data_IF_698582320056
#
_entry.id   IF_698582320056
#
_cell.length_a   1.000
_cell.length_b   1.000
_cell.length_c   1.000
_cell.angle_alpha   90.00
_cell.angle_beta   90.00
_cell.angle_gamma   90.00
#
_symmetry.space_group_name_H-M   'P 1'
#
loop_
_entity.id
_entity.type
_entity.pdbx_description
1 polymer ?
#
# COMPACT_ATOMS: atom_id res chain seq x y z
N UNK A 1 -9.63 -17.80 25.49
CA UNK A 1 -8.34 -18.70 24.84
C UNK A 1 -8.60 -20.01 24.43
N UNK A 2 -9.59 -20.39 23.82
CA UNK A 2 -10.08 -21.79 23.30
C UNK A 2 -10.21 -21.53 22.15
N UNK A 3 -10.40 -20.33 21.45
CA UNK A 3 -10.54 -20.18 19.81
C UNK A 3 -9.92 -20.06 19.05
N UNK A 4 -8.50 -19.52 19.45
CA UNK A 4 -7.44 -19.16 19.03
C UNK A 4 -6.77 -19.79 17.98
N UNK A 5 -6.83 -21.21 18.58
CA UNK A 5 -6.22 -22.19 17.61
C UNK A 5 -6.87 -22.78 16.20
N UNK A 6 -8.47 -22.39 16.43
CA UNK A 6 -9.44 -22.74 15.73
C UNK A 6 -9.41 -22.08 14.04
N UNK A 7 -8.87 -20.94 14.28
CA UNK A 7 -8.64 -19.86 13.58
C UNK A 7 -7.55 -20.22 12.73
N UNK A 8 -6.44 -20.43 13.17
CA UNK A 8 -5.43 -20.79 12.40
C UNK A 8 -5.69 -22.55 11.55
N UNK A 9 -6.26 -23.16 12.12
CA UNK A 9 -6.43 -24.65 11.41
C UNK A 9 -7.75 -24.19 9.85
N UNK A 10 -8.51 -23.52 9.90
CA UNK A 10 -9.63 -22.99 8.95
C UNK A 10 -8.80 -22.57 8.03
N UNK A 11 -7.09 -21.80 7.88
CA UNK A 11 -6.81 -21.18 6.77
C UNK A 11 -5.86 -22.25 6.29
N UNK A 12 -5.65 -23.97 6.76
CA UNK A 12 -4.63 -24.42 6.80
C UNK A 12 -5.65 -25.59 5.48
N UNK A 13 -6.80 -25.54 5.60
CA UNK A 13 -7.94 -26.65 5.24
C UNK A 13 -8.98 -26.11 4.40
N UNK A 14 -8.88 -25.65 3.22
CA UNK A 14 -10.35 -25.87 2.16
C UNK A 14 -10.09 -26.36 0.99
N UNK A 15 -10.63 -27.21 0.23
CA UNK A 15 -11.05 -28.16 -1.11
C UNK A 15 -12.34 -28.24 -0.07
N UNK A 16 -13.55 -27.64 -0.68
CA UNK A 16 -14.59 -28.23 -0.49
C UNK A 16 -16.19 -27.13 -0.61
N UNK A 17 -17.15 -27.37 -1.62
CA UNK A 17 -17.79 -26.52 -1.84
C UNK A 17 -18.92 -26.93 -1.03
N UNK A 18 -20.19 -26.22 -0.85
CA UNK A 18 -21.69 -26.14 -0.74
C UNK A 18 -21.48 -24.66 -0.53
N UNK A 19 -22.49 -24.03 -1.33
CA UNK A 19 -24.09 -24.05 -1.73
C UNK A 19 -24.88 -22.69 -1.41
N UNK A 20 -25.68 -22.69 -2.00
CA UNK A 20 -26.06 -20.88 -1.60
C UNK A 20 -27.50 -21.08 -0.56
N UNK A 21 -27.87 -20.25 -0.21
CA UNK A 21 -29.76 -19.67 0.37
C UNK A 21 -29.43 -18.37 -0.08
N UNK A 22 -30.94 -18.16 -0.57
CA UNK A 22 -31.34 -17.18 -0.90
C UNK A 22 -32.63 -16.64 0.43
N UNK A 23 -32.70 -15.52 0.78
CA UNK A 23 -33.20 -14.52 0.61
C UNK A 23 -33.17 -13.15 1.55
N UNK A 24 -34.10 -11.62 1.32
CA UNK A 24 -33.60 -10.61 1.73
C UNK A 24 -34.04 -10.37 2.98
N UNK A 25 -33.75 -9.25 3.96
CA UNK A 25 -34.69 -8.58 4.72
C UNK A 25 -33.43 -7.98 5.45
N UNK A 26 -34.06 -6.26 5.24
CA UNK A 26 -33.71 -4.74 6.11
C UNK A 26 -32.51 -4.12 5.91
N UNK A 27 -32.24 -3.25 5.60
CA UNK A 27 -31.52 -2.41 5.54
C UNK A 27 -31.86 -1.73 7.14
N UNK A 28 -30.30 -1.88 7.68
CA UNK A 28 -30.18 -1.46 9.03
C UNK A 28 -29.18 0.07 8.69
N UNK A 29 -28.73 1.16 8.89
CA UNK A 29 -27.85 1.87 8.52
C UNK A 29 -26.63 1.35 9.47
N UNK A 30 -25.72 0.30 9.17
CA UNK A 30 -24.55 0.31 9.80
C UNK A 30 -23.88 1.80 9.83
N UNK A 31 -23.27 2.09 10.88
CA UNK A 31 -22.43 3.44 11.03
C UNK A 31 -20.69 2.35 10.47
N UNK A 32 -20.43 2.62 9.21
CA UNK A 32 -19.29 1.85 8.86
C UNK A 32 -18.36 3.05 9.33
N UNK A 33 -17.22 2.86 10.02
CA UNK A 33 -16.08 2.90 10.28
C UNK A 33 -14.92 2.52 9.47
N UNK A 34 -14.92 2.48 8.61
CA UNK A 34 -14.00 1.85 7.45
C UNK A 34 -12.47 2.60 7.85
N UNK A 35 -11.11 2.22 8.46
CA UNK A 35 -10.03 2.65 8.35
C UNK A 35 -9.80 3.40 6.62
N UNK A 36 -10.00 4.03 6.50
CA UNK A 36 -9.92 5.09 5.02
C UNK A 36 -9.84 6.14 5.14
N UNK A 37 -8.24 6.79 4.62
CA UNK A 37 -8.33 8.21 4.23
C UNK A 37 -9.41 8.73 3.12
N UNK A 38 -10.12 8.23 3.03
CA UNK A 38 -11.26 8.41 1.73
C UNK A 38 -12.56 8.71 2.92
N UNK A 39 -12.80 8.94 4.04
CA UNK A 39 -13.86 9.30 4.67
C UNK A 39 -13.67 10.59 5.58
N UNK A 40 -14.30 11.65 4.77
CA UNK A 40 -14.62 13.08 6.01
C UNK A 40 -14.82 12.49 7.58
N UNK A 41 -13.63 12.72 8.02
CA UNK A 41 -13.87 12.58 9.43
C UNK A 41 -14.96 13.57 10.45
N UNK A 42 -16.21 13.45 10.48
CA UNK A 42 -16.86 14.07 11.34
C UNK A 42 -16.33 14.95 12.94
N UNK A 43 -15.65 14.32 12.60
CA UNK A 43 -14.48 14.58 14.56
C UNK A 43 -13.03 14.42 14.12
N UNK A 44 -12.87 15.39 14.79
CA UNK A 44 -11.08 15.43 15.02
C UNK A 44 -10.91 13.46 15.14
N UNK A 45 -9.52 13.24 14.33
CA UNK A 45 -9.27 12.08 14.58
C UNK A 45 -7.48 11.88 14.73
N UNK A 46 -7.04 10.69 16.02
CA UNK A 46 -5.85 10.80 15.38
C UNK A 46 -5.68 9.10 15.17
N UNK A 47 -5.04 8.66 14.24
CA UNK A 47 -5.19 6.87 14.25
C UNK A 47 -3.49 6.85 13.99
N UNK A 48 -3.21 5.51 14.91
CA UNK A 48 -1.72 5.04 14.65
C UNK A 48 -1.86 3.42 14.48
N UNK A 49 -1.25 3.14 13.59
CA UNK A 49 -0.82 1.80 12.60
C UNK A 49 1.07 1.58 12.77
N UNK A 50 0.56 -0.16 12.74
CA UNK A 50 1.61 -0.93 13.15
C UNK A 50 1.67 -2.20 11.57
N UNK A 51 2.43 -1.88 10.95
CA UNK A 51 2.54 -2.83 9.35
C UNK A 51 3.81 -3.88 9.57
N UNK A 52 3.45 -5.01 9.45
CA UNK A 52 4.25 -5.93 9.16
C UNK A 52 4.79 -6.33 7.42
N UNK A 53 5.60 -6.26 7.00
CA UNK A 53 5.43 -6.68 5.34
C UNK A 53 6.52 -7.53 4.78
N UNK A 54 6.32 -8.55 3.96
CA UNK A 54 6.80 -9.31 3.81
C UNK A 54 8.47 -9.25 2.46
N UNK A 55 8.09 -7.95 1.89
CA UNK A 55 9.37 -7.25 1.16
C UNK A 55 8.23 -5.70 0.82
N UNK A 56 9.58 -4.43 0.88
CA UNK A 56 9.37 -3.45 0.35
C UNK A 56 9.40 -3.12 -1.64
N UNK A 57 7.72 -2.54 -1.89
CA UNK A 57 7.48 -2.64 -3.05
C UNK A 57 7.35 -1.44 -3.45
N UNK A 58 7.88 -0.25 -4.62
CA UNK A 58 7.87 1.09 -4.63
C UNK A 58 7.34 0.96 -6.02
N UNK A 59 6.27 1.67 -6.34
CA UNK A 59 5.85 1.62 -8.20
C UNK A 59 5.78 0.31 -8.47
N UNK A 60 5.52 -0.73 -8.34
CA UNK A 60 5.73 -2.02 -8.72
C UNK A 60 7.72 -2.41 -9.04
N UNK A 61 7.73 -1.91 -8.13
CA UNK A 61 9.95 -2.15 -8.17
C UNK A 61 9.82 -2.72 -7.30
N UNK A 62 10.41 -3.78 -7.08
CA UNK A 62 11.38 -4.35 -5.51
C UNK A 62 12.90 -4.21 -5.74
N UNK A 63 13.30 -3.92 -4.41
CA UNK A 63 15.37 -4.46 -4.55
C UNK A 63 15.64 -5.89 -4.65
N UNK A 64 16.71 -5.72 -5.44
CA UNK A 64 17.62 -6.94 -5.80
C UNK A 64 17.64 -8.07 -5.02
N UNK A 65 17.16 -8.24 -3.26
CA UNK A 65 16.91 -8.73 -2.25
C UNK A 65 15.67 -8.42 -1.52
N UNK A 66 15.06 -9.14 -1.15
CA UNK A 66 13.93 -9.39 0.03
C UNK A 66 14.13 -8.11 0.63
N UNK A 67 13.52 -7.34 1.03
CA UNK A 67 13.29 -6.16 2.29
C UNK A 67 12.14 -6.53 3.10
N UNK A 68 12.01 -7.76 3.74
CA UNK A 68 11.13 -7.72 5.25
C UNK A 68 10.65 -6.00 5.98
N UNK A 69 9.66 -5.40 6.11
CA UNK A 69 9.85 -4.77 7.10
C UNK A 69 8.97 -4.36 8.22
N UNK A 70 9.35 -3.63 9.08
CA UNK A 70 8.05 -3.05 10.06
C UNK A 70 7.67 -1.81 9.64
N UNK A 71 6.78 -0.98 10.09
CA UNK A 71 6.50 0.29 9.89
C UNK A 71 5.79 0.61 11.22
N UNK A 72 5.38 1.73 11.81
CA UNK A 72 4.44 2.72 11.94
C UNK A 72 4.47 3.75 11.54
N UNK A 73 2.64 4.58 11.68
CA UNK A 73 2.43 5.27 11.20
C UNK A 73 1.55 6.24 11.66
N UNK A 74 1.26 7.51 11.78
CA UNK A 74 0.83 8.15 12.69
C UNK A 74 -0.05 9.25 11.62
N UNK A 75 -1.72 9.39 11.90
CA UNK A 75 -2.23 10.55 11.09
C UNK A 75 -2.92 10.99 11.95
N UNK A 76 -3.14 12.15 11.43
CA UNK A 76 -4.20 13.25 12.70
C UNK A 76 -5.12 14.04 11.35
N UNK A 77 -6.71 13.73 11.61
CA UNK A 77 -7.34 14.30 10.57
C UNK A 77 -8.22 15.34 11.63
N UNK A 78 -8.40 16.49 10.61
CA UNK A 78 -9.35 17.54 10.99
C UNK A 78 -10.72 17.56 10.30
N UNK A 79 -11.84 17.77 11.26
CA UNK A 79 -13.61 18.04 10.80
C UNK A 79 -13.24 18.74 8.85
N UNK A 80 -12.48 19.44 8.86
CA UNK A 80 -12.48 20.32 7.62
C UNK A 80 -12.37 19.21 6.79
N UNK A 81 -11.00 18.27 6.53
CA UNK A 81 -10.81 17.26 5.54
C UNK A 81 -9.38 17.62 5.19
N UNK A 82 -8.67 18.39 6.06
CA UNK A 82 -7.25 18.67 6.12
C UNK A 82 -6.70 17.32 7.18
N UNK A 83 -5.62 16.59 6.47
CA UNK A 83 -4.64 15.90 7.37
C UNK A 83 -3.56 15.67 7.39
N UNK A 84 -2.97 15.32 8.48
CA UNK A 84 -1.08 15.54 8.45
C UNK A 84 -0.58 13.89 8.66
N UNK A 85 0.14 13.27 8.49
CA UNK A 85 0.85 12.12 9.04
C UNK A 85 2.18 11.92 9.09
N UNK A 86 2.78 11.04 9.83
CA UNK A 86 4.09 10.69 9.71
C UNK A 86 4.24 9.09 9.58
N UNK A 87 5.05 8.49 9.20
CA UNK A 87 5.29 7.42 9.06
C UNK A 87 7.09 7.01 9.50
N UNK A 88 7.70 5.49 9.90
CA UNK A 88 8.72 5.61 10.25
C UNK A 88 8.72 3.88 9.87
N UNK A 89 9.63 3.40 8.86
CA UNK A 89 9.81 2.27 8.31
C UNK A 89 11.53 1.71 8.87
N UNK A 90 11.33 0.26 9.01
CA UNK A 90 12.75 -0.16 9.30
C UNK A 90 12.34 -1.69 8.69
N UNK A 91 13.69 -1.94 8.08
CA UNK A 91 13.89 -3.13 7.68
C UNK A 91 14.62 -4.11 8.73
N UNK A 92 13.89 -5.48 8.58
CA UNK A 92 14.14 -6.64 9.13
C UNK A 92 15.46 -7.28 8.62
N UNK A 93 16.07 -7.36 9.54
CA UNK A 93 17.50 -8.34 9.35
C UNK A 93 18.77 -7.30 8.93
N UNK A 94 18.66 -5.82 9.38
CA UNK A 94 19.77 -4.87 8.79
C UNK A 94 20.19 -4.39 10.20
N UNK A 95 21.02 -4.16 10.38
CA UNK A 95 21.57 -2.97 11.31
C UNK A 95 21.40 -1.74 12.15
N UNK A 96 20.50 -1.16 11.03
CA UNK A 96 19.60 0.15 10.71
C UNK A 96 18.60 -0.09 12.06
N UNK A 97 18.18 1.23 12.57
CA UNK A 97 17.59 1.17 13.41
C UNK A 97 16.00 1.65 12.92
N UNK A 98 16.15 2.63 12.14
CA UNK A 98 15.31 3.51 11.20
C UNK A 98 15.86 3.76 9.87
N UNK A 99 15.04 3.22 8.74
CA UNK A 99 15.40 3.23 7.16
C UNK A 99 15.04 4.58 6.70
N UNK A 100 13.65 4.55 6.59
CA UNK A 100 12.96 5.29 6.20
C UNK A 100 11.99 6.52 7.04
N UNK A 101 11.89 7.48 6.89
CA UNK A 101 10.96 8.85 7.74
C UNK A 101 10.13 9.27 6.78
N UNK A 102 8.97 9.32 7.11
CA UNK A 102 7.76 10.41 5.75
C UNK A 102 7.26 11.03 6.68
N UNK A 103 6.73 12.36 6.03
CA UNK A 103 5.85 13.20 6.95
C UNK A 103 5.58 13.94 5.80
N UNK A 104 3.99 13.90 5.48
CA UNK A 104 3.15 14.60 4.54
C UNK A 104 1.88 15.12 5.38
N UNK A 105 1.08 15.64 4.59
CA UNK A 105 -0.26 15.63 4.54
C UNK A 105 -1.23 16.20 3.19
N UNK A 106 -2.31 16.72 3.69
CA UNK A 106 -3.43 16.94 2.49
C UNK A 106 -5.01 17.06 2.92
N UNK A 107 -5.26 17.16 1.91
CA UNK A 107 -6.94 17.45 1.82
C UNK A 107 -7.47 16.25 1.23
N UNK A 108 -8.35 16.11 2.20
CA UNK A 108 -9.80 15.23 1.50
C UNK A 108 -11.21 16.04 1.07
N UNK A 109 -11.44 15.75 0.01
CA UNK A 109 -12.49 16.51 -0.87
C UNK A 109 -13.90 15.78 -1.30
N UNK A 110 -14.51 16.14 -0.86
CA UNK A 110 -15.74 15.12 -1.16
C UNK A 110 -17.09 15.81 -1.90
N UNK A 111 -17.04 15.88 -3.01
CA UNK A 111 -17.95 17.04 -4.58
C UNK A 111 -19.31 16.72 -3.96
N UNK A 112 -19.52 14.96 -4.32
CA UNK A 112 -20.52 14.50 -4.35
C UNK A 112 -20.23 13.38 -3.16
N UNK A 113 -21.65 12.77 -3.26
CA UNK A 113 -21.73 11.45 -2.25
C UNK A 113 -21.35 9.89 -2.94
N UNK A 114 -20.76 10.02 -4.51
CA UNK A 114 -20.17 9.28 -5.39
C UNK A 114 -18.64 9.08 -5.52
N UNK A 115 -18.13 10.37 -5.49
CA UNK A 115 -16.94 11.24 -5.75
C UNK A 115 -16.78 11.67 -4.40
N UNK A 116 -15.05 11.20 -4.55
CA UNK A 116 -14.25 11.40 -3.24
C UNK A 116 -12.73 12.06 -3.98
N UNK A 117 -12.10 12.86 -3.46
CA UNK A 117 -11.17 13.19 -3.90
C UNK A 117 -9.67 13.48 -2.86
N UNK A 118 -9.05 13.02 -2.49
CA UNK A 118 -7.44 13.32 -2.20
C UNK A 118 -6.35 14.46 -3.00
N UNK A 119 -5.90 15.51 -2.32
CA UNK A 119 -4.65 15.85 -2.53
C UNK A 119 -3.83 15.85 -1.62
N UNK A 120 -2.21 15.19 -2.08
CA UNK A 120 -1.38 15.30 -0.65
C UNK A 120 -0.03 15.61 -1.25
N UNK A 121 0.90 15.57 -0.49
CA UNK A 121 2.18 15.90 -0.38
C UNK A 121 2.93 15.33 0.61
N UNK A 122 4.10 14.39 0.31
CA UNK A 122 4.67 13.74 0.88
C UNK A 122 6.42 14.37 0.87
N UNK A 123 6.86 14.35 2.18
CA UNK A 123 8.56 14.26 2.37
C UNK A 123 8.97 13.31 2.43
N UNK A 124 10.06 12.49 2.26
CA UNK A 124 11.07 11.34 2.39
C UNK A 124 12.46 11.24 2.92
N UNK A 125 12.41 10.98 4.12
CA UNK A 125 13.99 10.69 4.62
C UNK A 125 14.91 9.74 4.77
N UNK A 126 15.77 9.64 4.10
CA UNK A 126 16.06 8.17 4.29
C UNK A 126 17.78 7.99 5.09
N UNK A 127 17.65 7.20 5.57
CA UNK A 127 19.04 7.00 6.13
C UNK A 127 20.11 6.77 5.39
N UNK A 128 21.49 6.66 5.72
CA UNK A 128 22.72 7.04 4.74
C UNK A 128 23.13 5.81 4.14
N UNK A 129 22.36 4.43 4.34
CA UNK A 129 22.38 3.34 3.67
C UNK A 129 21.20 3.47 2.75
N UNK A 130 20.17 4.07 2.75
CA UNK A 130 19.27 4.05 1.56
C UNK A 130 19.11 2.84 0.68
N UNK A 131 18.89 2.18 1.65
CA UNK A 131 18.58 0.52 0.69
C UNK A 131 17.25 0.14 0.70
N UNK A 132 16.12 0.65 0.42
CA UNK A 132 15.10 0.65 -0.20
C UNK A 132 14.79 1.77 -1.44
N UNK A 133 14.04 1.34 -2.39
CA UNK A 133 14.25 1.35 -3.97
C UNK A 133 13.60 3.37 -3.89
N UNK A 134 12.78 3.78 -3.04
CA UNK A 134 12.39 4.96 -2.32
C UNK A 134 12.88 6.06 -2.45
N UNK A 135 14.24 5.63 -1.88
CA UNK A 135 15.31 6.63 -1.61
C UNK A 135 15.95 7.22 -2.83
N UNK A 136 15.73 6.89 -4.32
CA UNK A 136 15.86 7.75 -5.34
C UNK A 136 15.02 8.97 -5.86
N UNK A 137 14.02 9.01 -4.83
CA UNK A 137 13.44 10.16 -4.75
C UNK A 137 13.53 10.93 -3.19
N UNK A 138 13.16 11.84 -3.14
CA UNK A 138 12.57 12.69 -2.07
C UNK A 138 11.05 13.23 -1.57
N UNK A 139 10.35 13.51 -2.75
CA UNK A 139 9.11 14.49 -2.32
C UNK A 139 8.01 13.59 -3.15
N UNK A 140 7.15 13.72 -3.31
CA UNK A 140 6.02 12.84 -3.83
C UNK A 140 4.42 14.31 -3.90
N UNK A 141 3.98 14.58 -4.72
CA UNK A 141 2.68 15.00 -4.70
C UNK A 141 1.73 14.22 -5.69
N UNK A 142 0.97 13.34 -4.52
CA UNK A 142 -0.45 12.84 -5.17
C UNK A 142 -1.64 13.28 -4.50
N UNK A 143 -1.99 12.67 -5.91
CA UNK A 143 -3.94 13.37 -6.47
C UNK A 143 -4.72 12.01 -6.80
N UNK A 144 -5.49 11.68 -5.74
CA UNK A 144 -5.96 10.25 -6.02
C UNK A 144 -7.65 11.00 -6.01
N UNK A 145 -8.63 10.58 -7.03
CA UNK A 145 -9.72 10.71 -7.09
C UNK A 145 -10.64 9.50 -7.26
N UNK A 146 -11.65 8.96 -6.36
CA UNK A 146 -13.13 7.27 -5.81
C UNK A 146 -13.58 7.57 -6.46
N UNK A 147 -14.62 7.14 -7.50
CA UNK A 147 -16.10 7.13 -7.74
C UNK A 147 -16.66 5.93 -6.72
N UNK A 148 -17.66 5.79 -6.36
CA UNK A 148 -18.33 4.75 -6.28
C UNK A 148 -19.63 4.30 -7.49
N UNK A 149 -19.80 3.08 -7.80
CA UNK A 149 -20.12 2.85 -8.75
C UNK A 149 -21.24 1.65 -7.47
N UNK A 150 -21.41 2.33 -6.56
CA UNK A 150 -22.38 1.42 -5.72
C UNK A 150 -22.03 -0.21 -5.43
N UNK A 151 -22.10 -0.74 -6.58
CA UNK A 151 -21.44 -2.27 -6.96
C UNK A 151 -20.13 -2.57 -7.04
N UNK A 152 -19.35 -1.52 -7.18
CA UNK A 152 -17.69 -1.16 -7.25
C UNK A 152 -17.28 0.18 -7.40
N UNK A 153 -16.04 0.05 -6.25
CA UNK A 153 -15.48 1.37 -6.14
C UNK A 153 -13.79 1.38 -7.69
N UNK A 154 -13.88 2.30 -7.93
CA UNK A 154 -12.56 2.65 -9.36
C UNK A 154 -12.07 4.32 -8.77
N UNK A 155 -10.63 3.94 -8.32
CA UNK A 155 -9.67 5.37 -8.53
C UNK A 155 -8.63 5.58 -9.23
N UNK A 156 -8.32 6.60 -9.70
CA UNK A 156 -7.41 7.20 -10.40
C UNK A 156 -6.29 8.06 -9.86
N UNK A 157 -5.13 7.44 -9.52
CA UNK A 157 -4.24 8.31 -8.96
C UNK A 157 -3.26 8.66 -9.55
N UNK A 158 -2.78 9.83 -9.51
CA UNK A 158 -1.16 10.71 -9.86
C UNK A 158 -0.55 10.74 -9.23
N UNK A 159 0.66 10.94 -9.33
CA UNK A 159 1.55 10.84 -8.65
C UNK A 159 3.03 11.45 -9.50
N UNK A 160 3.77 12.40 -8.92
CA UNK A 160 4.71 13.03 -9.18
C UNK A 160 5.92 12.86 -8.26
N UNK A 161 6.81 12.30 -8.69
CA UNK A 161 7.94 11.99 -7.61
C UNK A 161 8.89 13.13 -8.06
N UNK A 162 9.85 13.57 -6.90
CA UNK A 162 10.65 14.37 -7.57
C UNK A 162 12.06 14.73 -5.93
N UNK A 163 13.08 15.18 -6.41
CA UNK A 163 13.99 15.23 -5.83
C UNK A 163 15.43 15.06 -6.53
N UNK A 164 15.83 13.65 -6.57
CA UNK A 164 17.32 13.29 -7.38
C UNK A 164 16.94 12.51 -8.55
N UNK A 165 15.70 11.64 -8.83
CA UNK A 165 14.97 11.69 -10.21
C UNK A 165 13.68 12.23 -10.40
N UNK A 166 13.19 12.42 -11.00
CA UNK A 166 11.45 12.80 -11.58
C UNK A 166 11.30 11.80 -12.36
N UNK A 167 10.06 11.49 -11.90
CA UNK A 167 9.08 10.41 -12.33
C UNK A 167 7.40 10.88 -11.98
N UNK A 168 6.43 10.46 -13.11
CA UNK A 168 5.70 10.33 -13.09
C UNK A 168 4.13 9.49 -13.55
N UNK A 169 3.49 9.40 -12.95
CA UNK A 169 3.00 7.58 -12.27
C UNK A 169 1.30 7.96 -12.62
N UNK A 170 0.65 7.35 -13.20
CA UNK A 170 -0.89 7.27 -12.65
C UNK A 170 -1.34 5.13 -12.39
N UNK A 171 -1.33 5.41 -11.59
CA UNK A 171 -2.34 4.37 -11.24
C UNK A 171 -3.78 4.34 -11.10
N UNK A 172 -4.22 3.16 -12.26
CA UNK A 172 -5.40 2.76 -11.81
C UNK A 172 -6.02 1.93 -11.05
N UNK A 173 -7.07 2.00 -10.26
CA UNK A 173 -7.63 1.09 -9.33
C UNK A 173 -8.89 0.50 -9.60
N UNK A 174 -9.28 -1.13 -9.65
CA UNK A 174 -10.88 -1.26 -9.06
C UNK A 174 -10.99 -2.12 -8.06
N UNK A 175 -11.66 -1.52 -6.98
CA UNK A 175 -12.05 -2.67 -6.03
C UNK A 175 -14.06 -2.80 -5.55
N UNK A 176 -13.91 -4.16 -4.88
CA UNK A 176 -15.19 -4.27 -4.49
C UNK A 176 -15.16 -5.02 -3.08
N UNK A 177 -15.90 -3.73 -1.95
CA UNK A 177 -15.59 -3.95 -0.92
C UNK A 177 -17.50 -5.01 -0.62
N UNK A 178 -16.43 -5.92 0.57
CA UNK A 178 -17.77 -6.91 0.77
C UNK A 178 -17.83 -6.70 2.45
N UNK A 179 -19.16 -6.96 2.72
CA UNK A 179 -18.88 -6.68 4.54
C UNK A 179 -19.77 -7.81 4.97
N UNK A 180 -19.55 -8.68 5.40
CA UNK A 180 -20.70 -10.00 5.83
C UNK A 180 -21.13 -9.60 6.68
N UNK A 181 -22.50 -10.16 7.30
CA UNK A 181 -23.51 -9.57 7.82
C UNK A 181 -23.41 -10.38 9.65
N UNK A 182 -22.27 -11.11 9.47
CA UNK A 182 -22.18 -12.14 10.77
C UNK A 182 -21.14 -11.60 11.72
N UNK A 183 -21.27 -11.48 12.90
CA UNK A 183 -20.02 -11.39 13.82
C UNK A 183 -19.09 -12.64 14.15
N UNK A 184 -18.29 -11.64 14.59
CA UNK A 184 -16.92 -13.13 14.83
C UNK A 184 -16.73 -13.13 16.47
N UNK A 185 -16.84 -11.96 17.36
CA UNK A 185 -16.11 -12.08 18.50
C UNK A 185 -16.80 -11.24 19.54
N UNK A 186 -17.46 -10.18 19.23
CA UNK A 186 -18.14 -9.13 20.24
C UNK A 186 -19.25 -7.78 19.39
N UNK A 187 -19.83 -7.20 20.38
CA UNK A 187 -20.83 -6.16 20.20
C UNK A 187 -19.78 -5.10 19.35
N UNK A 188 -20.40 -4.76 17.64
CA UNK A 188 -19.86 -3.88 17.05
C UNK A 188 -18.88 -4.11 16.22
N UNK A 189 -18.12 -5.53 16.49
CA UNK A 189 -17.19 -6.15 15.29
C UNK A 189 -17.65 -6.43 14.34
N UNK A 190 -16.80 -6.76 13.31
CA UNK A 190 -17.26 -7.18 11.74
C UNK A 190 -16.20 -7.59 11.18
N UNK A 191 -16.44 -8.16 9.89
CA UNK A 191 -14.88 -8.28 9.06
C UNK A 191 -15.40 -7.84 7.63
N UNK A 192 -14.25 -7.61 6.89
CA UNK A 192 -14.47 -6.96 5.51
C UNK A 192 -13.69 -7.85 4.28
N UNK A 193 -13.75 -7.58 3.25
CA UNK A 193 -13.23 -8.49 2.63
C UNK A 193 -13.13 -6.90 1.19
N UNK A 194 -11.89 -6.37 0.47
CA UNK A 194 -11.70 -5.57 -0.28
C UNK A 194 -10.87 -6.15 -0.98
N UNK A 195 -10.99 -7.17 -2.51
CA UNK A 195 -10.47 -7.57 -3.23
C UNK A 195 -10.54 -6.43 -4.07
N UNK A 196 -9.21 -6.14 -4.92
CA UNK A 196 -9.19 -4.93 -5.91
C UNK A 196 -8.02 -5.27 -6.89
N UNK A 197 -7.71 -4.81 -7.88
CA UNK A 197 -6.91 -5.11 -9.07
C UNK A 197 -6.12 -3.46 -9.33
N UNK A 198 -4.66 -3.44 -9.97
CA UNK A 198 -4.48 -1.99 -9.90
C UNK A 198 -3.43 -2.37 -11.35
N UNK A 199 -3.36 -1.11 -11.99
CA UNK A 199 -2.43 -1.19 -13.38
C UNK A 199 -1.46 0.31 -12.63
N UNK A 200 0.02 0.20 -12.64
CA UNK A 200 0.85 1.73 -12.47
C UNK A 200 1.28 1.60 -13.89
N UNK A 201 1.15 2.78 -14.93
CA UNK A 201 1.89 3.14 -15.76
C UNK A 201 2.62 4.42 -15.42
N UNK A 202 3.71 4.43 -15.73
CA UNK A 202 4.94 5.95 -15.51
C UNK A 202 5.88 5.63 -16.37
N UNK A 203 7.08 6.51 -15.40
CA UNK A 203 8.26 6.55 -15.80
C UNK A 203 8.71 5.88 -14.80
N UNK A 204 10.11 5.50 -15.32
CA UNK A 204 11.04 4.50 -14.30
C UNK A 204 12.98 5.45 -14.04
N UNK A 205 12.76 6.54 -14.13
CA UNK A 205 14.27 7.10 -13.90
C UNK A 205 14.39 6.89 -11.95
N UNK A 206 13.97 7.01 -11.34
CA UNK A 206 14.21 6.39 -9.79
C UNK A 206 14.64 5.23 -9.94
N UNK A 207 14.44 4.14 -11.23
CA UNK A 207 14.94 2.76 -10.96
C UNK A 207 16.74 3.29 -11.45
N UNK A 208 17.18 3.90 -12.40
CA UNK A 208 18.29 4.11 -12.43
C UNK A 208 18.87 4.51 -11.88
N UNK A 209 18.06 5.98 -11.07
CA UNK A 209 18.74 6.56 -9.84
C UNK A 209 19.47 5.44 -8.81
N UNK A 210 18.55 4.69 -8.45
CA UNK A 210 18.54 3.86 -7.41
C UNK A 210 19.42 3.06 -7.65
N UNK A 211 19.89 2.17 -8.76
CA UNK A 211 21.07 0.95 -9.49
C UNK A 211 22.76 1.98 -9.54
N UNK A 212 22.15 3.64 -9.90
CA UNK A 212 23.66 3.96 -9.80
C UNK A 212 23.89 4.35 -8.28
N UNK A 213 23.03 5.03 -7.20
CA UNK A 213 23.97 5.31 -6.21
C UNK A 213 24.00 3.64 -5.52
N UNK A 214 23.50 2.50 -5.42
CA UNK A 214 23.79 1.56 -4.85
C UNK A 214 24.92 0.52 -5.77
N UNK A 215 25.59 1.12 -6.68
CA UNK A 215 26.24 0.13 -7.68
C UNK A 215 27.53 -0.29 -6.90
N UNK A 216 28.42 0.51 -6.23
CA UNK A 216 29.36 -0.37 -5.06
C UNK A 216 28.73 -1.48 -4.37
N UNK A 217 27.29 -1.50 -3.90
CA UNK A 217 26.89 -2.76 -3.25
C UNK A 217 26.28 -4.03 -4.24
N UNK A 218 25.99 -3.12 -4.71
CA UNK A 218 25.61 -4.74 -5.89
C UNK A 218 26.55 -5.06 -6.85
N UNK A 219 27.17 -4.65 -6.97
CA UNK A 219 28.69 -5.22 -7.40
C UNK A 219 29.42 -6.58 -6.13
N UNK A 220 29.48 -6.12 -4.76
CA UNK A 220 29.96 -6.74 -3.89
C UNK A 220 28.70 -8.02 -3.47
N UNK A 221 27.71 -7.59 -3.76
CA UNK A 221 26.95 -8.75 -3.83
C UNK A 221 26.48 -9.70 -4.68
N UNK A 222 27.46 -9.77 -5.97
CA UNK A 222 27.19 -10.15 -6.87
C UNK A 222 25.92 -10.77 -8.12
N UNK A 223 25.58 -9.35 -7.10
CA UNK A 223 24.18 -8.92 -7.71
C UNK A 223 24.31 -8.29 -9.71
N UNK A 224 25.37 -7.88 -9.73
CA UNK A 224 25.67 -7.61 -10.92
C UNK A 224 26.38 -9.06 -11.68
N UNK A 225 25.80 -9.36 -12.63
CA UNK A 225 26.48 -10.28 -13.61
C UNK A 225 27.01 -9.37 -14.89
N UNK A 226 28.80 -10.07 -14.81
CA UNK A 226 29.24 -9.20 -16.17
C UNK A 226 29.16 -8.52 -17.14
N UNK A 227 29.15 -7.55 -17.23
CA UNK A 227 28.91 -6.72 -18.53
C UNK A 227 29.26 -5.71 -17.93
N UNK A 228 31.06 -4.66 -18.39
CA UNK A 228 31.32 -3.86 -18.97
C UNK A 228 30.21 -2.42 -18.68
N UNK A 229 30.41 -1.43 -17.79
CA UNK A 229 29.22 -0.22 -17.49
C UNK A 229 28.91 0.45 -19.14
N UNK A 230 29.22 -0.32 -20.16
CA UNK A 230 29.26 0.60 -21.52
C UNK A 230 27.38 1.44 -21.18
N UNK A 231 27.25 2.38 -21.07
CA UNK A 231 26.32 3.53 -20.77
C UNK A 231 24.94 3.03 -21.89
N UNK A 232 24.86 1.79 -21.77
CA UNK A 232 23.36 1.83 -22.66
C UNK A 232 22.60 2.56 -21.73
N UNK A 233 21.93 3.55 -22.49
CA UNK A 233 20.52 4.48 -22.01
C UNK A 233 19.67 3.37 -21.86
N UNK A 234 19.55 3.31 -20.66
CA UNK A 234 18.09 2.62 -20.62
C UNK A 234 17.06 3.51 -21.19
N UNK A 235 16.22 3.31 -21.68
CA UNK A 235 14.89 4.30 -21.83
C UNK A 235 13.93 4.47 -20.53
N UNK A 236 14.20 4.77 -19.23
CA UNK A 236 13.77 4.75 -17.81
C UNK A 236 12.69 5.90 -18.39
N UNK A 237 12.83 6.99 -18.91
CA UNK A 237 11.97 7.71 -19.20
C UNK A 237 10.66 7.79 -19.85
N UNK A 238 10.51 6.30 -20.49
CA UNK A 238 9.51 5.82 -21.49
C UNK A 238 8.09 6.10 -20.67
N UNK A 239 7.14 6.68 -20.92
CA UNK A 239 5.76 5.86 -20.00
C UNK A 239 5.15 4.98 -20.24
N UNK A 240 5.16 3.93 -20.07
CA UNK A 240 4.79 2.45 -20.18
C UNK A 240 3.75 2.01 -18.69
N UNK A 241 3.29 0.91 -18.79
CA UNK A 241 2.90 -0.03 -17.99
C UNK A 241 4.20 -0.85 -17.30
N UNK A 242 4.02 -0.25 -15.95
CA UNK A 242 5.04 -1.30 -14.95
C UNK A 242 4.78 -2.16 -14.16
N UNK A 243 3.20 -1.79 -13.32
CA UNK A 243 2.75 -2.73 -12.77
C UNK A 243 1.66 -3.67 -13.23
N UNK A 244 1.42 -4.37 -13.02
CA UNK A 244 -0.56 -5.09 -12.81
C UNK A 244 -0.15 -6.04 -11.23
N UNK A 245 -1.39 -5.74 -10.43
CA UNK A 245 -1.58 -6.14 -9.67
C UNK A 245 -2.78 -6.56 -8.62
N UNK A 246 -2.82 -7.78 -7.90
CA UNK A 246 -4.01 -8.02 -7.45
C UNK A 246 -3.86 -8.02 -5.81
N UNK A 247 -5.43 -7.49 -4.90
CA UNK A 247 -4.59 -7.64 -3.54
C UNK A 247 -5.94 -8.03 -3.16
N UNK A 248 -6.07 -9.02 -1.79
CA UNK A 248 -6.78 -9.34 -1.20
C UNK A 248 -6.52 -9.01 0.18
N UNK A 249 -7.27 -7.89 0.98
CA UNK A 249 -7.13 -7.42 2.27
C UNK A 249 -8.31 -8.14 2.93
N UNK A 250 -7.91 -8.23 3.85
CA UNK A 250 -9.26 -9.19 4.83
C UNK A 250 -8.92 -8.29 6.17
N UNK A 251 -10.12 -7.75 6.91
CA UNK A 251 -9.64 -6.65 7.70
C UNK A 251 -11.26 -7.17 9.12
N UNK A 252 -10.19 -7.75 9.92
CA UNK A 252 -11.27 -7.72 11.30
C UNK A 252 -11.59 -6.16 12.19
N UNK A 253 -12.58 -5.63 12.32
CA UNK A 253 -12.69 -4.02 12.70
C UNK A 253 -13.51 -4.07 13.64
N UNK A 254 -13.17 -3.43 14.92
CA UNK A 254 -13.88 -2.92 15.80
C UNK A 254 -13.79 -1.44 15.76
N UNK A 255 -14.61 -0.74 17.25
CA UNK A 255 -15.55 0.46 16.72
C UNK A 255 -13.68 1.66 17.38
N UNK A 256 -13.10 0.76 17.60
CA UNK A 256 -11.51 1.36 18.07
C UNK A 256 -10.42 0.76 17.67
N UNK A 257 -10.38 -0.35 16.89
CA UNK A 257 -8.76 -1.14 16.52
C UNK A 257 -9.13 -2.05 15.01
N UNK A 258 -8.55 -1.92 14.18
CA UNK A 258 -8.71 -2.81 13.15
C UNK A 258 -7.39 -3.69 12.79
N UNK A 259 -7.32 -5.14 12.85
CA UNK A 259 -6.55 -5.98 12.36
C UNK A 259 -6.47 -6.10 10.93
N UNK A 260 -5.47 -5.64 10.01
CA UNK A 260 -5.55 -6.23 8.54
C UNK A 260 -4.81 -7.52 7.76
N UNK A 261 -5.15 -8.43 7.36
CA UNK A 261 -4.37 -9.50 7.04
C UNK A 261 -4.28 -9.19 5.48
N UNK A 262 -3.16 -8.95 4.40
CA UNK A 262 -3.18 -8.83 2.84
C UNK A 262 -2.30 -9.58 2.09
N UNK A 263 -2.95 -10.14 0.85
CA UNK A 263 -2.21 -10.36 0.40
C UNK A 263 -2.86 -9.80 -0.87
N UNK A 264 -0.64 -9.51 -1.93
CA UNK A 264 -0.68 -8.67 -2.99
C UNK A 264 0.23 -10.05 -3.63
N UNK A 265 -0.70 -9.90 -5.34
CA UNK A 265 0.35 -10.68 -6.27
C UNK A 265 0.42 -9.50 -7.02
N UNK A 266 1.54 -9.03 -7.14
CA UNK A 266 2.48 -8.02 -8.08
C UNK A 266 2.87 -8.81 -9.57
N UNK A 267 2.96 -8.23 -10.42
CA UNK A 267 3.30 -8.38 -12.04
C UNK A 267 4.30 -7.59 -12.22
N UNK A 268 5.34 -7.36 -12.44
CA UNK A 268 6.13 -6.44 -12.99
C UNK A 268 6.27 -6.60 -14.34
N UNK A 269 5.82 -4.93 -14.98
CA UNK A 269 6.21 -5.55 -16.89
C UNK A 269 7.08 -4.31 -17.12
N UNK A 270 7.82 -4.54 -18.27
CA UNK A 270 8.99 -3.51 -18.78
C UNK A 270 9.96 -2.53 -17.74
N UNK A 271 10.35 -4.30 -17.20
CA UNK A 271 11.02 -3.81 -16.18
C UNK A 271 12.25 -3.47 -17.00
N UNK A 272 13.36 -2.31 -16.64
CA UNK A 272 14.62 -2.12 -17.31
C UNK A 272 15.55 -1.44 -16.26
N UNK A 273 17.07 -1.68 -16.42
CA UNK A 273 17.93 -1.44 -15.44
C UNK A 273 18.53 -2.90 -15.21
N UNK A 274 18.74 -2.89 -13.70
CA UNK A 274 19.92 -4.01 -13.02
C UNK A 274 18.83 -4.58 -11.85
N UNK A 275 17.59 -3.96 -11.79
CA UNK A 275 16.51 -4.77 -11.15
C UNK A 275 15.74 -5.95 -12.04
N UNK A 276 16.47 -7.61 -11.25
CA UNK A 276 15.45 -8.54 -11.40
C UNK A 276 14.12 -8.56 -11.25
N UNK A 277 13.31 -7.97 -11.34
CA UNK A 277 11.98 -7.42 -10.66
C UNK A 277 11.31 -8.95 -11.55
N UNK A 278 10.63 -10.06 -10.66
CA UNK A 278 9.70 -11.19 -10.46
C UNK A 278 8.88 -10.96 -10.29
N UNK A 279 7.43 -11.85 -10.73
CA UNK A 279 6.39 -11.75 -10.63
C UNK A 279 6.46 -12.30 -8.64
N UNK A 280 5.80 -11.54 -8.07
CA UNK A 280 5.88 -11.99 -6.70
C UNK A 280 4.38 -11.35 -5.64
N UNK A 281 4.70 -12.16 -4.78
CA UNK A 281 3.50 -12.19 -3.37
C UNK A 281 4.06 -11.70 -2.27
N UNK A 282 3.16 -10.53 -2.04
CA UNK A 282 3.60 -9.61 -0.34
C UNK A 282 2.52 -10.06 0.25
N UNK A 283 2.68 -9.88 1.25
CA UNK A 283 2.13 -10.57 2.65
C UNK A 283 1.97 -9.51 3.65
N UNK A 284 0.76 -8.56 4.36
CA UNK A 284 0.99 -7.34 4.84
C UNK A 284 -0.11 -7.67 6.35
N UNK A 285 0.59 -7.56 7.59
CA UNK A 285 0.02 -7.60 8.48
C UNK A 285 -0.58 -6.33 9.24
N UNK A 286 -1.27 -5.69 9.29
CA UNK A 286 -1.66 -4.50 9.71
C UNK A 286 -2.35 -4.19 11.50
N UNK A 287 -1.86 -3.42 12.31
CA UNK A 287 -3.16 -3.52 13.19
C UNK A 287 -3.15 -2.02 13.00
N UNK A 288 -3.97 -1.25 13.35
CA UNK A 288 -4.85 0.17 13.67
C UNK A 288 -5.42 0.30 14.91
N UNK A 289 -5.13 1.49 15.44
CA UNK A 289 -5.92 1.97 16.94
C UNK A 289 -6.06 3.58 16.33
N UNK A 290 -7.65 3.85 16.43
CA UNK A 290 -8.17 5.00 16.48
C UNK A 290 -9.01 5.85 17.36
N UNK A 291 -8.00 6.88 17.70
CA UNK A 291 -8.25 7.73 18.67
C UNK A 291 -10.01 8.64 18.20
N UNK A 292 -10.54 9.31 18.38
CA UNK A 292 -11.77 10.22 19.28
C UNK A 292 -11.78 11.50 19.88
#
# INVERSE_FOLDING_TARGET
MRYFSILLLIVALAPGKLMAINRPLLTIPVRQMVADTDTIVRKQSVSVGLTYGSDAMFFGRTGPIRYPYLSANAVYNTKQGFFAYGSVLRLIGYRTSIDEIDIGGGYLYKPSKKLTGVISYTHFIFNKERRVIESASSHDINFKNTYDWKFMRSSITLDYLFGKASDFFVTLNASKYFEPTWRLFGEGDYLTFNPGISAIIGTQNFVEKFAIDQQERLIYNNIIVNGTPNRVPYNNGRFNALNYSFKIPIAYNTPHYTFEASYKYSIPVNVEGALRNRREGFVNLTFYYLFY
#
